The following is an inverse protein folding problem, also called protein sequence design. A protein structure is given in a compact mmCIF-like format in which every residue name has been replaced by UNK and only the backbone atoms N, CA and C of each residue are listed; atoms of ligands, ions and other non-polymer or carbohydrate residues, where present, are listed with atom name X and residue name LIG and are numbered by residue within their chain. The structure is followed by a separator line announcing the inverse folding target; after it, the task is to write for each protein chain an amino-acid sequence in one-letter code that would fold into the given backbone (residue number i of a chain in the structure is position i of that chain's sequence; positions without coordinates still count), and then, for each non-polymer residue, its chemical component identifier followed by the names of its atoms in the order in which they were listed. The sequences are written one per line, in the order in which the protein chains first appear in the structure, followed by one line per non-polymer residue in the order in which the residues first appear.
data_IF_430031421740
#
_entry.id   IF_430031421740
#
_cell.length_a   1.000
_cell.length_b   1.000
_cell.length_c   1.000
_cell.angle_alpha   90.00
_cell.angle_beta   90.00
_cell.angle_gamma   90.00
#
_symmetry.space_group_name_H-M   'P 1'
#
loop_
_entity.id
_entity.type
_entity.pdbx_description
1 polymer ?
#
# COMPACT_ATOMS: atom_id res chain seq x y z
N UNK A 1 0.61 -3.18 27.95
CA UNK A 1 1.75 -3.29 26.54
C UNK A 1 2.64 -2.29 26.68
N UNK A 2 3.39 -1.89 26.51
CA UNK A 2 4.63 -0.68 25.81
C UNK A 2 4.16 -0.33 24.27
N UNK A 3 4.42 0.59 23.99
CA UNK A 3 4.43 0.56 22.10
C UNK A 3 5.80 0.32 21.93
N UNK A 4 6.65 -0.21 22.66
CA UNK A 4 8.07 -0.75 22.43
C UNK A 4 7.68 -2.49 22.14
N UNK A 5 7.13 -2.93 22.99
CA UNK A 5 7.13 -4.33 22.87
C UNK A 5 6.17 -5.05 21.79
N UNK A 6 5.03 -3.99 21.65
CA UNK A 6 4.33 -4.34 20.30
C UNK A 6 4.99 -4.13 19.01
N UNK A 7 5.77 -2.81 19.12
CA UNK A 7 7.04 -2.90 17.72
C UNK A 7 7.87 -4.11 18.17
N UNK A 8 8.42 -4.21 18.71
CA UNK A 8 9.19 -5.35 18.99
C UNK A 8 8.73 -6.52 18.40
N UNK A 9 7.85 -7.17 19.02
CA UNK A 9 7.21 -8.50 18.57
C UNK A 9 6.59 -8.60 17.38
N UNK A 10 5.88 -7.41 16.57
CA UNK A 10 5.84 -6.88 15.10
C UNK A 10 7.15 -7.35 14.41
N UNK A 11 8.83 -6.67 14.67
CA UNK A 11 10.09 -6.93 13.82
C UNK A 11 10.19 -8.13 14.37
N UNK A 12 9.62 -8.84 15.15
CA UNK A 12 10.48 -10.37 15.24
C UNK A 12 9.59 -10.86 14.10
N UNK A 13 8.29 -11.37 14.78
CA UNK A 13 7.15 -12.26 13.93
C UNK A 13 7.75 -11.48 12.41
N UNK A 14 8.11 -10.31 11.82
CA UNK A 14 8.40 -10.07 10.14
C UNK A 14 9.55 -10.51 9.61
N UNK A 15 10.53 -10.71 10.72
CA UNK A 15 11.76 -11.14 9.99
C UNK A 15 11.90 -12.31 10.30
N UNK A 16 11.49 -13.10 11.56
CA UNK A 16 11.30 -14.65 11.55
C UNK A 16 10.67 -14.85 9.67
N UNK A 17 9.21 -14.65 9.65
CA UNK A 17 8.47 -14.65 7.99
C UNK A 17 9.87 -14.46 6.78
N UNK A 18 10.32 -13.42 7.22
CA UNK A 18 11.38 -12.61 5.81
C UNK A 18 12.39 -14.01 6.09
N UNK A 19 13.12 -14.38 6.49
CA UNK A 19 13.78 -15.27 7.07
C UNK A 19 13.56 -16.45 6.33
N UNK A 20 12.40 -17.26 6.62
CA UNK A 20 12.08 -18.05 6.41
C UNK A 20 11.31 -18.20 4.80
N UNK A 21 10.48 -17.34 4.59
CA UNK A 21 10.57 -17.14 3.33
C UNK A 21 11.63 -17.04 2.69
N UNK A 22 12.74 -16.04 2.36
CA UNK A 22 14.29 -16.28 2.05
C UNK A 22 14.73 -17.19 1.53
N UNK A 23 14.49 -17.99 3.25
CA UNK A 23 15.79 -19.12 3.13
C UNK A 23 15.13 -20.36 1.95
N UNK A 24 13.45 -20.48 1.86
CA UNK A 24 12.43 -21.44 0.91
C UNK A 24 12.60 -21.40 -0.25
N UNK A 25 12.41 -19.58 -0.73
CA UNK A 25 12.28 -19.16 -2.15
C UNK A 25 13.08 -18.87 -2.79
N UNK A 26 13.96 -17.68 -2.18
CA UNK A 26 15.23 -17.45 -2.96
C UNK A 26 16.19 -18.13 -2.64
N UNK A 27 16.72 -18.81 -1.74
CA UNK A 27 17.58 -19.76 -1.18
C UNK A 27 19.03 -19.32 -0.93
N UNK A 28 19.95 -19.67 -0.08
CA UNK A 28 21.10 -19.13 0.35
C UNK A 28 21.91 -18.99 -0.73
N UNK A 29 22.49 -19.42 -1.96
CA UNK A 29 23.47 -19.38 -2.72
C UNK A 29 23.15 -17.91 -3.27
N UNK A 30 21.95 -17.48 -3.98
CA UNK A 30 21.60 -16.10 -4.16
C UNK A 30 21.45 -15.49 -3.56
N UNK A 31 21.41 -15.29 -2.27
CA UNK A 31 21.09 -14.45 -1.21
C UNK A 31 22.71 -13.63 -1.42
N UNK A 32 23.92 -14.95 -0.92
CA UNK A 32 24.85 -14.89 -0.85
C UNK A 32 25.60 -13.96 -2.03
N UNK A 33 25.46 -14.27 -3.81
CA UNK A 33 25.69 -13.49 -4.62
C UNK A 33 24.96 -12.50 -4.66
N UNK A 34 24.42 -12.02 -4.21
CA UNK A 34 23.69 -10.73 -3.68
C UNK A 34 23.86 -9.37 -2.84
N UNK A 35 24.90 -10.04 -1.94
CA UNK A 35 25.34 -9.55 -0.34
C UNK A 35 26.98 -9.00 -1.17
N UNK A 36 27.76 -9.91 -2.40
CA UNK A 36 28.78 -9.90 -2.85
C UNK A 36 29.09 -8.28 -3.58
N UNK A 37 27.94 -7.91 -4.38
CA UNK A 37 27.52 -6.65 -5.47
C UNK A 37 26.51 -6.06 -4.54
N UNK A 38 27.15 -6.14 -3.38
CA UNK A 38 25.69 -4.99 -2.71
C UNK A 38 25.79 -3.32 -2.83
N UNK A 39 26.96 -3.24 -3.21
CA UNK A 39 27.99 -1.66 -3.43
C UNK A 39 26.89 -1.35 -4.97
N UNK A 40 27.09 -2.27 -5.95
CA UNK A 40 26.50 -1.62 -7.22
C UNK A 40 25.08 -1.52 -6.95
N UNK A 41 24.61 -2.86 -6.44
CA UNK A 41 22.92 -3.11 -6.87
C UNK A 41 22.21 -1.62 -6.06
N UNK A 42 22.94 -1.19 -4.51
CA UNK A 42 22.57 -0.26 -3.79
C UNK A 42 22.38 1.35 -4.97
N UNK A 43 23.52 1.31 -5.39
CA UNK A 43 23.52 2.48 -6.49
C UNK A 43 22.46 2.45 -7.48
N UNK A 44 22.22 1.50 -8.38
CA UNK A 44 21.09 1.48 -9.12
C UNK A 44 20.20 1.79 -8.24
N UNK A 45 19.59 1.32 -7.28
CA UNK A 45 18.75 1.45 -6.31
C UNK A 45 18.40 2.82 -6.28
N UNK A 46 19.65 3.63 -5.26
CA UNK A 46 19.27 4.87 -4.57
C UNK A 46 18.34 5.76 -5.25
N UNK A 47 18.20 6.52 -6.43
CA UNK A 47 17.34 7.09 -7.23
C UNK A 47 15.82 6.43 -7.16
N UNK A 48 15.48 5.50 -7.56
CA UNK A 48 14.47 4.69 -6.62
C UNK A 48 13.98 4.84 -5.45
N UNK A 49 14.72 4.60 -4.58
CA UNK A 49 14.56 4.47 -3.14
C UNK A 49 14.08 5.77 -2.64
N UNK A 50 15.57 6.52 -3.07
CA UNK A 50 14.93 8.19 -2.67
C UNK A 50 14.43 8.85 -3.02
N UNK A 51 13.05 8.62 -4.11
CA UNK A 51 11.96 9.03 -4.89
C UNK A 51 10.83 8.52 -3.60
N UNK A 52 11.23 6.77 -3.50
CA UNK A 52 10.18 6.28 -2.88
C UNK A 52 10.35 7.02 -0.90
N UNK A 53 11.29 7.25 -0.71
CA UNK A 53 11.67 8.14 0.59
C UNK A 53 11.10 9.59 0.62
N UNK A 54 11.12 10.13 -0.69
CA UNK A 54 10.48 11.53 -0.80
C UNK A 54 9.09 11.19 -0.52
N UNK A 55 8.36 10.86 -0.78
CA UNK A 55 7.20 10.37 -0.86
C UNK A 55 6.57 10.37 0.28
N UNK A 56 6.96 9.41 0.83
CA UNK A 56 6.74 8.96 1.99
C UNK A 56 6.96 9.66 3.19
N UNK A 57 8.02 10.71 3.09
CA UNK A 57 8.07 12.22 3.93
C UNK A 57 7.45 12.79 3.63
N UNK A 58 6.73 13.35 2.49
CA UNK A 58 6.00 14.10 2.18
C UNK A 58 4.78 13.59 2.67
N UNK A 59 4.30 12.03 2.68
CA UNK A 59 3.21 11.61 3.36
C UNK A 59 3.43 11.71 4.79
N UNK A 60 4.43 11.57 5.58
CA UNK A 60 4.29 12.16 7.49
C UNK A 60 4.23 13.30 7.01
N UNK A 61 5.16 14.27 6.80
CA UNK A 61 5.04 15.57 6.60
C UNK A 61 3.53 16.36 6.29
N UNK A 62 2.73 15.97 5.94
CA UNK A 62 1.49 16.09 5.24
C UNK A 62 0.11 15.89 6.04
N UNK A 63 0.71 14.57 7.08
CA UNK A 63 -0.25 14.10 7.82
C UNK A 63 -0.67 15.68 8.71
N UNK A 64 0.10 16.19 9.31
CA UNK A 64 -0.32 17.58 9.76
C UNK A 64 -0.84 18.36 9.17
N UNK A 65 -0.72 18.69 7.85
CA UNK A 65 -0.98 19.82 6.90
C UNK A 65 -2.64 19.47 6.34
N UNK A 66 -2.47 18.18 5.87
CA UNK A 66 -3.36 18.03 5.58
C UNK A 66 -4.71 17.56 6.90
N UNK A 67 -4.78 17.42 7.64
CA UNK A 67 -5.86 17.54 9.02
C UNK A 67 -6.03 19.00 9.18
N UNK A 68 -5.33 19.99 8.78
CA UNK A 68 -5.17 21.74 9.24
C UNK A 68 -6.32 22.18 8.02
N UNK A 69 -5.88 21.23 6.54
CA UNK A 69 -6.54 21.98 5.68
C UNK A 69 -8.25 21.24 5.23
N UNK A 70 -7.99 20.02 5.66
CA UNK A 70 -9.27 18.92 5.21
C UNK A 70 -10.31 19.53 6.58
N UNK A 71 -10.65 20.19 7.27
CA UNK A 71 -11.61 21.05 8.20
C UNK A 71 -11.91 22.03 7.77
N UNK A 72 -11.16 22.98 6.47
CA UNK A 72 -11.81 24.33 6.20
C UNK A 72 -12.34 24.50 4.80
N UNK A 73 -11.51 23.78 3.64
CA UNK A 73 -11.77 24.57 2.35
C UNK A 73 -12.25 23.40 1.16
N UNK A 74 -11.22 22.41 1.31
CA UNK A 74 -11.47 21.10 0.18
C UNK A 74 -11.84 20.08 0.09
N UNK A 75 -12.13 19.22 1.43
CA UNK A 75 -12.51 17.87 1.14
C UNK A 75 -13.82 17.51 1.24
N UNK A 76 -14.58 16.92 -0.11
CA UNK A 76 -16.02 16.48 -0.79
C UNK A 76 -15.64 15.03 0.54
N UNK A 77 -17.06 15.44 1.52
CA UNK A 77 -16.99 14.01 1.84
C UNK A 77 -17.73 13.30 1.55
N UNK A 78 -17.13 11.58 0.69
CA UNK A 78 -17.69 11.04 0.19
C UNK A 78 -17.98 9.67 0.84
N UNK A 79 -18.19 9.64 2.01
CA UNK A 79 -18.62 8.44 2.63
C UNK A 79 -20.03 8.70 2.65
N UNK A 80 -21.12 9.01 2.73
CA UNK A 80 -22.47 8.54 1.81
C UNK A 80 -22.93 7.89 1.09
N UNK A 81 -21.88 8.72 0.06
CA UNK A 81 -22.44 8.05 -1.32
C UNK A 81 -21.37 6.95 -1.58
N UNK A 82 -20.14 6.49 -0.73
CA UNK A 82 -19.96 5.34 -0.92
C UNK A 82 -20.48 4.01 -0.38
N UNK A 83 -21.15 4.44 1.01
CA UNK A 83 -22.17 3.47 1.40
C UNK A 83 -23.73 2.90 0.60
N UNK A 84 -24.22 4.71 0.01
CA UNK A 84 -25.22 4.39 -0.83
C UNK A 84 -24.98 3.46 -1.89
N UNK A 85 -23.80 3.46 -2.42
CA UNK A 85 -23.61 3.27 -3.92
C UNK A 85 -23.70 1.37 -3.57
N UNK A 86 -23.15 0.93 -2.39
CA UNK A 86 -23.09 -0.11 -1.85
C UNK A 86 -24.71 -1.17 -1.75
N UNK A 87 -25.18 0.20 -1.14
CA UNK A 87 -26.78 -0.58 -0.96
C UNK A 87 -27.66 -0.33 -2.67
N UNK A 88 -27.16 -0.04 -3.45
CA UNK A 88 -27.80 0.32 -3.98
C UNK A 88 -27.22 -0.95 -5.17
N UNK A 89 -26.27 -1.71 -5.50
CA UNK A 89 -25.09 -2.29 -5.87
C UNK A 89 -25.91 -3.53 -5.19
N UNK A 90 -25.24 -3.97 -3.77
CA UNK A 90 -25.29 -5.28 -3.17
C UNK A 90 -27.27 -5.46 -2.47
N UNK A 91 -27.69 -6.42 -2.14
CA UNK A 91 -28.93 -6.53 -1.50
C UNK A 91 -28.53 -6.49 -0.36
N UNK A 92 -27.44 -6.94 0.70
CA UNK A 92 -26.57 -6.57 1.90
C UNK A 92 -25.43 -5.55 1.66
N UNK A 93 -24.87 -5.12 2.71
CA UNK A 93 -23.82 -4.51 2.95
C UNK A 93 -22.89 -5.30 2.84
N UNK A 94 -21.47 -5.59 1.57
CA UNK A 94 -20.40 -6.36 1.81
C UNK A 94 -19.54 -6.76 2.92
N UNK A 95 -19.81 -5.73 3.69
CA UNK A 95 -19.12 -5.29 5.30
C UNK A 95 -20.00 -6.27 6.24
N UNK A 96 -21.21 -5.86 6.31
CA UNK A 96 -22.01 -6.66 7.51
C UNK A 96 -22.20 -7.81 7.27
N UNK A 97 -22.30 -8.17 5.91
CA UNK A 97 -22.15 -10.18 4.93
C UNK A 97 -20.80 -10.45 5.93
N UNK A 98 -19.78 -9.73 5.98
CA UNK A 98 -18.40 -10.34 6.02
C UNK A 98 -18.34 -10.52 7.70
N UNK A 99 -18.81 -10.15 8.20
CA UNK A 99 -18.79 -9.52 10.20
C UNK A 99 -19.80 -11.04 10.57
N UNK A 100 -21.13 -11.40 9.60
CA UNK A 100 -21.64 -11.95 10.30
C UNK A 100 -20.98 -13.88 10.21
N UNK A 101 -19.90 -13.60 9.69
CA UNK A 101 -19.15 -14.48 9.86
C UNK A 101 -18.14 -14.75 11.14
N UNK A 102 -18.35 -13.28 12.11
CA UNK A 102 -17.71 -13.02 12.83
C UNK A 102 -17.44 -14.24 14.21
N UNK A 103 -16.34 -14.62 14.52
CA UNK A 103 -15.79 -15.52 15.59
C UNK A 103 -14.47 -15.18 16.45
N UNK A 104 -14.06 -15.53 17.40
CA UNK A 104 -12.92 -15.17 18.32
C UNK A 104 -11.70 -15.27 17.12
N UNK A 105 -11.91 -16.51 16.85
CA UNK A 105 -10.69 -17.00 16.11
C UNK A 105 -10.29 -17.08 14.58
N UNK A 106 -11.57 -16.40 13.71
CA UNK A 106 -11.30 -15.78 12.95
C UNK A 106 -10.96 -14.28 12.87
N UNK A 107 -11.40 -13.47 13.86
CA UNK A 107 -11.17 -11.91 14.20
C UNK A 107 -9.29 -11.86 14.92
N UNK A 108 -9.33 -13.02 15.31
CA UNK A 108 -7.41 -13.12 15.27
C UNK A 108 -6.96 -13.46 14.56
N UNK A 109 -7.38 -14.33 13.27
CA UNK A 109 -6.72 -14.65 12.08
C UNK A 109 -6.56 -13.57 11.02
N UNK A 110 -7.69 -12.57 11.05
CA UNK A 110 -7.84 -11.53 10.06
C UNK A 110 -6.83 -10.22 10.62
N UNK A 111 -6.74 -10.49 12.17
CA UNK A 111 -6.08 -9.01 12.82
C UNK A 111 -4.47 -9.15 12.44
N UNK A 112 -4.30 -10.51 12.72
CA UNK A 112 -2.88 -11.26 12.51
C UNK A 112 -2.29 -11.10 10.67
N UNK A 113 -3.50 -11.06 9.72
CA UNK A 113 -3.02 -11.02 8.36
C UNK A 113 -2.97 -9.25 8.45
N UNK A 114 -4.13 -8.61 8.40
CA UNK A 114 -4.04 -6.93 8.77
C UNK A 114 -2.81 -6.50 9.08
N UNK A 115 -2.04 -7.02 10.25
CA UNK A 115 -0.91 -6.45 10.91
C UNK A 115 0.60 -7.38 10.12
N UNK A 116 0.33 -8.16 10.40
CA UNK A 116 1.91 -9.04 9.94
C UNK A 116 2.13 -9.59 8.95
N UNK A 117 1.06 -10.30 8.33
CA UNK A 117 0.68 -10.56 6.60
C UNK A 117 1.01 -9.37 5.84
N UNK A 118 0.15 -8.60 6.20
CA UNK A 118 0.49 -7.03 5.58
C UNK A 118 1.76 -6.79 5.33
N UNK A 119 2.55 -6.41 6.29
CA UNK A 119 3.92 -5.91 6.59
C UNK A 119 4.86 -6.79 5.85
N UNK A 120 4.73 -8.20 5.92
CA UNK A 120 5.79 -9.46 5.56
C UNK A 120 5.16 -9.13 4.13
N UNK A 121 3.66 -9.11 3.60
CA UNK A 121 3.90 -9.31 2.35
C UNK A 121 4.15 -7.98 1.13
N UNK A 122 4.26 -6.81 1.61
CA UNK A 122 5.30 -5.62 1.25
C UNK A 122 6.92 -5.28 1.60
N UNK A 123 7.47 -6.11 2.55
CA UNK A 123 8.41 -6.61 2.44
C UNK A 123 9.57 -7.46 1.88
N UNK A 124 9.49 -8.44 1.79
CA UNK A 124 9.29 -9.79 1.23
C UNK A 124 9.53 -9.63 -0.16
N UNK A 125 8.89 -8.76 -1.50
CA UNK A 125 9.71 -8.83 -2.37
C UNK A 125 10.63 -7.83 -2.94
N UNK A 126 11.08 -6.67 -1.89
CA UNK A 126 12.24 -6.16 -2.33
C UNK A 126 13.32 -6.90 -1.56
N UNK A 127 13.30 -8.49 -0.89
CA UNK A 127 14.41 -9.34 -0.63
C UNK A 127 14.16 -9.61 -1.75
N UNK A 128 12.69 -10.52 -2.25
CA UNK A 128 13.27 -11.32 -3.62
C UNK A 128 13.60 -10.77 -4.31
N UNK A 129 13.32 -9.69 -4.89
CA UNK A 129 14.14 -8.91 -6.22
C UNK A 129 15.25 -8.23 -5.87
N UNK A 130 15.80 -7.92 -5.49
CA UNK A 130 17.02 -7.64 -5.00
C UNK A 130 18.26 -8.82 -4.86
N UNK A 131 17.38 -10.29 -4.53
CA UNK A 131 18.64 -11.16 -4.85
C UNK A 131 18.68 -11.77 -6.56
N UNK A 132 18.33 -11.05 -7.36
CA UNK A 132 17.79 -11.68 -8.87
C UNK A 132 18.80 -10.73 -9.59
N UNK A 133 19.29 -11.21 -10.25
CA UNK A 133 20.48 -10.54 -11.17
C UNK A 133 20.54 -9.98 -12.17
N UNK A 134 19.32 -8.98 -12.28
CA UNK A 134 18.87 -8.13 -12.69
C UNK A 134 18.04 -6.69 -12.11
N UNK A 135 18.18 -5.84 -11.88
CA UNK A 135 17.96 -4.93 -10.82
C UNK A 135 16.13 -3.91 -11.75
N UNK A 136 15.93 -4.86 -12.61
CA UNK A 136 14.89 -4.36 -13.41
C UNK A 136 13.25 -4.70 -12.70
N UNK A 137 13.17 -5.59 -11.79
CA UNK A 137 11.83 -5.64 -11.41
C UNK A 137 11.81 -5.34 -9.80
N UNK A 138 13.06 -5.26 -8.91
CA UNK A 138 13.08 -4.44 -8.14
C UNK A 138 12.85 -2.30 -8.34
N UNK A 139 13.33 -2.44 -9.40
CA UNK A 139 13.09 -1.13 -10.05
C UNK A 139 11.85 -0.94 -10.64
N UNK A 140 10.97 -2.09 -10.92
CA UNK A 140 9.52 -2.19 -11.17
C UNK A 140 8.70 -1.91 -9.88
N UNK A 141 9.41 -2.77 -9.36
CA UNK A 141 8.13 -2.72 -7.43
C UNK A 141 8.17 -1.07 -6.80
N UNK A 142 9.25 -0.49 -6.97
CA UNK A 142 9.72 0.94 -6.12
C UNK A 142 9.01 1.64 -6.98
N UNK A 143 8.95 1.63 -8.27
CA UNK A 143 8.33 2.76 -9.31
C UNK A 143 6.65 2.61 -9.10
N UNK A 144 6.38 1.21 -9.12
CA UNK A 144 4.44 0.79 -8.98
C UNK A 144 4.47 1.19 -7.04
N UNK A 145 5.48 1.17 -6.28
CA UNK A 145 4.84 1.80 -4.72
C UNK A 145 4.64 3.16 -4.81
N UNK A 146 5.92 3.59 -5.69
CA UNK A 146 5.92 5.21 -5.65
C UNK A 146 4.50 5.74 -6.22
N UNK A 147 3.92 5.38 -7.50
CA UNK A 147 2.55 5.61 -8.09
C UNK A 147 1.66 5.15 -6.92
N UNK A 148 1.65 3.94 -6.17
CA UNK A 148 0.31 3.98 -5.31
C UNK A 148 0.57 5.40 -4.43
N UNK A 149 1.66 5.19 -3.68
CA UNK A 149 1.51 6.50 -2.55
C UNK A 149 0.91 7.60 -3.58
N UNK A 150 1.89 8.41 -4.10
CA UNK A 150 1.76 9.39 -4.79
C UNK A 150 0.53 9.46 -4.99
N UNK A 151 -0.03 8.82 -5.99
CA UNK A 151 -1.61 8.87 -6.47
C UNK A 151 -2.60 8.61 -5.21
N UNK A 152 -2.40 7.70 -4.82
CA UNK A 152 -3.07 8.12 -3.24
C UNK A 152 -3.32 8.75 -2.49
N UNK A 153 -2.23 9.89 -2.23
CA UNK A 153 -1.97 10.73 -1.13
C UNK A 153 -2.85 11.87 -1.95
N UNK A 154 -2.99 11.89 -3.53
CA UNK A 154 -3.84 12.92 -4.34
C UNK A 154 -5.20 12.35 -3.73
N UNK A 155 -5.51 11.06 -3.80
CA UNK A 155 -6.94 11.21 -3.78
C UNK A 155 -7.37 11.34 -1.90
N UNK A 156 -6.26 10.82 -1.33
CA UNK A 156 -6.93 11.07 0.05
C UNK A 156 -6.70 12.79 0.21
N UNK A 157 -6.09 13.76 -0.40
CA UNK A 157 -6.47 15.20 -0.52
C UNK A 157 -7.73 15.50 -0.91
N UNK A 158 -8.13 14.65 -2.06
CA UNK A 158 -9.20 15.50 -2.93
C UNK A 158 -10.59 14.93 -1.93
N UNK A 159 -10.51 13.76 -1.28
CA UNK A 159 -11.71 12.83 -0.85
C UNK A 159 -11.82 12.77 0.46
N UNK A 160 -12.36 12.71 1.31
CA UNK A 160 -12.54 12.65 2.69
C UNK A 160 -13.44 11.10 3.05
N UNK A 161 -12.88 10.35 3.51
CA UNK A 161 -14.03 8.84 3.24
C UNK A 161 -13.92 8.47 5.11
N UNK A 162 -14.86 8.23 5.51
CA UNK A 162 -14.58 7.44 6.51
C UNK A 162 -14.88 5.83 6.76
N UNK A 163 -14.38 4.82 7.10
CA UNK A 163 -14.42 3.39 7.15
C UNK A 163 -15.80 3.05 8.08
N UNK A 164 -16.63 2.07 7.79
CA UNK A 164 -17.65 1.82 8.20
C UNK A 164 -18.23 1.29 9.69
N UNK A 165 -16.49 1.20 10.31
CA UNK A 165 -17.13 1.31 11.89
C UNK A 165 -16.79 2.35 12.12
N UNK A 166 -16.32 3.81 11.65
CA UNK A 166 -16.62 5.18 11.65
C UNK A 166 -17.69 5.79 11.43
N UNK A 167 -18.48 5.33 10.48
CA UNK A 167 -19.35 6.11 10.12
C UNK A 167 -21.17 5.52 10.41
N UNK A 168 -21.31 4.46 11.07
CA UNK A 168 -21.71 4.17 11.95
C UNK A 168 -21.72 2.83 12.80
N UNK A 169 -21.63 2.83 14.17
CA UNK A 169 -21.12 2.29 15.10
C UNK A 169 -22.41 0.87 15.39
N UNK A 170 -23.48 1.41 15.39
CA UNK A 170 -24.66 0.30 15.37
C UNK A 170 -24.83 -0.25 13.96
N UNK A 171 -24.28 -0.37 13.41
CA UNK A 171 -24.20 -1.11 11.65
C UNK A 171 -23.34 -2.25 11.68
N UNK A 172 -21.85 -1.56 11.61
CA UNK A 172 -20.73 -1.90 11.98
C UNK A 172 -20.00 -1.69 12.83
N UNK A 173 -19.36 -3.04 12.88
CA UNK A 173 -18.41 -3.70 14.26
C UNK A 173 -16.69 -3.00 14.30
N UNK A 174 -16.21 -2.73 15.10
CA UNK A 174 -14.90 -2.30 15.36
C UNK A 174 -13.67 -3.90 15.77
N UNK A 175 -13.73 -4.93 15.16
CA UNK A 175 -13.57 -6.42 15.26
C UNK A 175 -11.86 -5.90 15.95
N UNK A 176 -11.35 -4.87 15.42
CA UNK A 176 -9.74 -5.00 15.34
C UNK A 176 -9.36 -4.37 16.75
N UNK A 177 -10.38 -3.89 17.47
CA UNK A 177 -10.38 -3.62 18.82
C UNK A 177 -10.61 -4.77 19.59
N UNK A 178 -11.10 -5.50 19.51
CA UNK A 178 -11.38 -6.94 20.19
C UNK A 178 -10.17 -7.43 20.17
N UNK A 179 -9.50 -7.68 19.65
CA UNK A 179 -8.28 -8.35 20.04
C UNK A 179 -6.94 -7.83 19.68
N UNK A 180 -7.03 -5.95 19.57
CA UNK A 180 -5.84 -5.24 19.43
C UNK A 180 -6.26 -3.94 20.26
N UNK A 181 -6.73 -3.66 21.73
CA UNK A 181 -7.40 -3.07 21.98
C UNK A 181 -6.52 -1.95 22.08
N UNK A 182 -5.18 -1.64 21.95
CA UNK A 182 -4.05 -1.07 22.05
C UNK A 182 -4.12 -0.16 21.05
N UNK A 183 -4.47 -0.72 19.87
CA UNK A 183 -5.09 -0.37 18.68
C UNK A 183 -5.90 0.89 18.53
N UNK A 184 -6.23 1.26 19.42
CA UNK A 184 -7.83 2.27 19.47
C UNK A 184 -6.66 3.65 19.86
N UNK A 185 -5.81 3.48 20.85
CA UNK A 185 -4.67 4.73 21.64
C UNK A 185 -3.83 5.16 20.08
N UNK A 186 -3.65 4.14 19.33
CA UNK A 186 -2.17 4.48 18.37
C UNK A 186 -2.62 4.79 17.22
N UNK A 187 -4.13 3.71 16.59
CA UNK A 187 -4.57 4.47 15.55
C UNK A 187 -4.92 5.69 15.86
N UNK A 188 -5.45 6.39 16.33
CA UNK A 188 -6.26 7.75 17.36
C UNK A 188 -4.51 8.55 16.80
N UNK A 189 -3.36 8.14 17.20
CA UNK A 189 -2.20 8.64 17.02
C UNK A 189 -1.51 9.16 15.95
N UNK A 190 -1.79 7.74 14.93
CA UNK A 190 -1.19 7.33 14.04
C UNK A 190 -1.44 7.03 12.47
N UNK A 191 -2.67 6.99 12.58
CA UNK A 191 -3.76 6.65 11.06
C UNK A 191 -5.00 7.24 11.21
N UNK A 192 -4.78 8.39 10.14
CA UNK A 192 -6.45 9.15 10.03
C UNK A 192 -7.88 8.29 9.92
N UNK A 193 -8.19 8.63 10.22
CA UNK A 193 -9.65 7.90 10.38
C UNK A 193 -10.39 8.43 8.74
N UNK A 194 -9.99 9.43 8.35
CA UNK A 194 -10.64 9.45 6.54
C UNK A 194 -9.83 9.35 5.50
N UNK A 195 -8.99 8.81 5.80
CA UNK A 195 -8.07 8.20 4.51
C UNK A 195 -8.05 6.87 4.65
N UNK A 196 -9.67 6.33 3.75
CA UNK A 196 -10.01 5.06 3.51
C UNK A 196 -10.25 5.15 2.30
N UNK A 197 -10.40 5.83 1.13
CA UNK A 197 -10.38 5.93 -0.29
C UNK A 197 -9.70 6.27 -1.24
N UNK A 198 -9.30 5.77 -2.15
CA UNK A 198 -8.88 4.37 -2.52
C UNK A 198 -8.11 3.41 -1.28
N UNK A 199 -8.95 2.23 -0.79
CA UNK A 199 -7.82 1.34 0.22
C UNK A 199 -6.37 1.04 -0.08
N UNK A 200 -5.29 1.93 0.15
CA UNK A 200 -3.82 1.92 0.42
C UNK A 200 -3.72 0.39 0.41
N UNK A 201 -3.88 -0.41 1.44
CA UNK A 201 -3.60 -1.97 1.79
C UNK A 201 -4.25 -2.27 0.62
N UNK A 202 -5.38 -2.28 0.70
CA UNK A 202 -5.89 -3.68 -0.66
C UNK A 202 -4.71 -2.93 -1.93
N UNK A 203 -4.49 -2.06 -2.62
CA UNK A 203 -3.72 -1.09 -3.31
C UNK A 203 -2.03 -1.72 -3.93
N UNK A 204 -1.54 -1.79 -2.37
CA UNK A 204 0.24 -2.12 -2.85
C UNK A 204 0.17 -3.77 -2.22
N UNK A 205 -1.22 -4.43 -1.64
CA UNK A 205 -1.33 -5.78 -1.60
C UNK A 205 -1.51 -6.28 -2.73
N UNK A 206 -2.55 -5.83 -3.49
CA UNK A 206 -2.52 -6.90 -4.80
C UNK A 206 -1.59 -6.20 -5.80
N UNK A 207 -1.17 -4.88 -5.83
CA UNK A 207 0.65 -4.48 -6.46
C UNK A 207 1.80 -5.11 -6.36
N UNK A 208 1.67 -5.92 -5.31
CA UNK A 208 2.83 -7.37 -4.62
C UNK A 208 2.42 -8.59 -5.57
N UNK A 209 0.86 -9.05 -4.99
CA UNK A 209 0.39 -10.03 -5.79
C UNK A 209 0.73 -10.18 -7.63
N UNK A 210 0.62 -9.03 -8.29
CA UNK A 210 0.60 -8.61 -9.82
C UNK A 210 2.17 -8.92 -10.12
N UNK A 211 3.03 -8.36 -9.35
CA UNK A 211 4.31 -8.72 -9.56
C UNK A 211 4.53 -9.88 -9.33
N UNK A 212 4.29 -10.68 -8.35
CA UNK A 212 4.64 -12.11 -8.20
C UNK A 212 4.31 -12.66 -9.46
N UNK A 213 2.76 -12.43 -9.72
CA UNK A 213 2.15 -13.26 -11.15
C UNK A 213 2.87 -12.80 -12.71
N UNK A 214 3.92 -11.85 -12.90
CA UNK A 214 4.56 -11.21 -13.84
C UNK A 214 6.09 -11.91 -13.59
N UNK A 215 6.19 -12.07 -13.04
CA UNK A 215 7.73 -12.98 -12.66
C UNK A 215 8.14 -13.85 -11.80
N UNK A 216 6.46 -14.88 -12.18
CA UNK A 216 6.05 -16.52 -11.77
C UNK A 216 7.17 -17.26 -11.89
N UNK A 217 7.96 -17.02 -13.05
CA UNK A 217 8.67 -17.63 -14.11
C UNK A 217 10.10 -17.49 -13.00
N UNK A 218 10.68 -16.76 -12.51
CA UNK A 218 11.84 -16.45 -11.75
C UNK A 218 11.16 -17.10 -9.62
N UNK A 219 10.29 -16.92 -9.39
CA UNK A 219 9.83 -17.13 -7.80
C UNK A 219 8.27 -17.94 -8.06
N UNK A 220 7.86 -19.27 -8.84
CA UNK A 220 7.33 -19.65 -9.00
C UNK A 220 5.79 -19.83 -7.79
N UNK A 221 6.81 -20.11 -6.42
CA UNK A 221 6.28 -20.39 -5.09
C UNK A 221 5.40 -19.37 -4.60
N UNK A 222 5.85 -18.04 -5.07
CA UNK A 222 5.67 -17.12 -4.44
C UNK A 222 4.52 -16.64 -5.10
N UNK A 223 4.03 -16.84 -6.45
CA UNK A 223 2.65 -16.54 -6.75
C UNK A 223 1.35 -17.02 -5.72
N UNK A 224 1.29 -18.48 -5.56
CA UNK A 224 0.06 -18.63 -4.55
C UNK A 224 0.55 -18.28 -3.41
N UNK A 225 1.58 -18.18 -3.09
CA UNK A 225 1.62 -17.29 -1.08
C UNK A 225 1.38 -15.81 -1.38
N UNK A 226 1.37 -14.94 -2.50
CA UNK A 226 1.12 -13.43 -2.12
C UNK A 226 -0.07 -13.06 -2.87
N UNK A 227 -0.65 -14.37 -3.47
CA UNK A 227 -2.30 -14.26 -4.11
C UNK A 227 -2.89 -14.54 -2.46
N UNK A 228 -2.74 -15.91 -1.82
CA UNK A 228 -3.31 -16.07 -0.58
C UNK A 228 -3.13 -14.74 0.04
N UNK A 229 -2.44 -14.35 0.06
CA UNK A 229 -1.58 -13.09 1.21
C UNK A 229 -2.63 -12.07 0.93
N UNK A 230 -2.35 -11.74 -0.44
CA UNK A 230 -3.38 -10.12 -0.87
C UNK A 230 -4.19 -10.24 -0.42
N UNK A 231 -5.41 -11.42 -0.75
CA UNK A 231 -6.92 -11.42 -0.65
C UNK A 231 -7.35 -11.66 0.56
N UNK A 232 -6.40 -12.26 1.38
CA UNK A 232 -6.81 -11.96 2.98
C UNK A 232 -6.41 -11.35 3.28
N UNK A 233 -5.49 -9.99 3.13
CA UNK A 233 -5.08 -8.47 3.73
C UNK A 233 -6.62 -7.88 3.11
N UNK A 234 -7.12 -8.06 2.10
CA UNK A 234 -8.02 -7.01 1.09
C UNK A 234 -9.24 -7.99 1.95
N UNK A 235 -9.80 -8.71 2.17
CA UNK A 235 -11.00 -9.35 2.96
C UNK A 235 -10.97 -8.83 4.29
N UNK A 236 -9.41 -8.69 5.38
CA UNK A 236 -9.58 -8.66 6.05
C UNK A 236 -9.39 -7.22 6.60
N UNK A 237 -9.49 -5.84 5.51
CA UNK A 237 -9.57 -4.65 5.86
C UNK A 237 -11.18 -4.37 5.87
N UNK A 238 -12.04 -5.16 4.64
CA UNK A 238 -13.09 -5.25 5.09
C UNK A 238 -14.02 -5.81 6.31
N UNK A 239 -14.17 -6.70 6.62
CA UNK A 239 -13.97 -7.59 8.05
C UNK A 239 -13.96 -7.03 9.33
N UNK A 240 -12.57 -6.20 9.34
CA UNK A 240 -12.13 -5.14 10.19
C UNK A 240 -12.97 -3.72 10.41
N UNK A 241 -14.47 -4.21 9.03
CA UNK A 241 -14.66 -2.76 9.46
C UNK A 241 -13.88 -1.58 9.24
N UNK A 242 -12.74 -1.57 8.36
CA UNK A 242 -12.15 -0.53 8.42
C UNK A 242 -12.35 0.51 6.91
N UNK A 243 -12.88 -0.63 5.57
CA UNK A 243 -12.63 -0.04 4.58
C UNK A 243 -14.20 -0.75 4.18
N UNK A 244 -14.65 0.16 2.95
CA UNK A 244 -15.66 -0.16 2.43
C UNK A 244 -15.57 -1.22 1.00
N UNK A 245 -16.19 -1.93 0.54
CA UNK A 245 -16.01 -2.51 -0.98
C UNK A 245 -16.00 -1.61 -1.93
N UNK A 246 -15.97 -0.77 -2.49
CA UNK A 246 -16.19 0.41 -3.06
C UNK A 246 -14.76 0.54 -3.13
N UNK A 247 -14.22 1.40 -1.84
CA UNK A 247 -12.81 1.81 -1.26
C UNK A 247 -11.53 0.09 -2.20
N UNK A 248 -11.74 -0.67 -2.15
CA UNK A 248 -11.23 -1.47 -2.11
C UNK A 248 -11.24 -2.56 -3.64
N UNK A 249 -12.60 -1.92 -4.47
CA UNK A 249 -11.89 -2.28 -5.76
C UNK A 249 -11.32 -0.69 -5.96
N UNK A 250 -11.73 -0.12 -5.60
CA UNK A 250 -11.19 1.56 -6.47
C UNK A 250 -9.27 1.26 -6.12
N UNK A 251 -9.15 0.56 -4.78
CA UNK A 251 -7.77 -0.39 -4.81
C UNK A 251 -7.21 -0.83 -5.55
N UNK A 252 -7.91 -1.87 -6.43
CA UNK A 252 -7.71 -2.85 -6.66
C UNK A 252 -7.32 -2.08 -8.27
N UNK A 253 -7.96 -1.04 -8.15
CA UNK A 253 -7.59 -0.75 -10.00
C UNK A 253 -6.28 0.37 -9.94
N UNK A 254 -6.05 1.03 -8.48
CA UNK A 254 -4.96 1.99 -8.50
C UNK A 254 -3.84 0.86 -8.51
N UNK A 255 -4.16 -0.47 -7.83
CA UNK A 255 -2.44 -1.23 -8.07
C UNK A 255 -2.49 -1.50 -9.94
N UNK A 256 -3.42 -1.85 -9.90
CA UNK A 256 -3.19 -1.93 -11.91
C UNK A 256 -2.50 -0.88 -12.33
N UNK A 257 -2.92 0.08 -12.27
CA UNK A 257 -2.33 1.56 -12.99
C UNK A 257 -0.79 1.61 -12.31
N UNK A 258 -0.67 1.40 -11.02
CA UNK A 258 0.71 1.47 -10.58
C UNK A 258 1.51 0.55 -10.99
N UNK A 259 1.37 -0.92 -11.14
CA UNK A 259 1.81 -1.70 -11.78
C UNK A 259 2.02 -1.72 -13.14
N UNK A 260 1.26 -1.13 -13.95
CA UNK A 260 1.70 -0.69 -15.37
C UNK A 260 2.33 0.76 -15.43
N UNK A 261 2.13 1.66 -13.97
CA UNK A 261 3.32 2.20 -14.20
C UNK A 261 4.49 1.92 -14.56
N UNK A 262 5.04 0.92 -13.08
CA UNK A 262 6.17 0.57 -13.11
C UNK A 262 6.26 -0.61 -14.19
N UNK A 263 5.73 -0.48 -15.15
CA UNK A 263 6.53 -1.71 -16.16
C UNK A 263 7.33 -1.00 -17.10
N UNK A 264 6.23 0.26 -17.51
CA UNK A 264 6.25 1.04 -18.47
C UNK A 264 6.86 2.15 -18.83
N UNK A 265 7.69 2.53 -17.45
CA UNK A 265 8.22 3.84 -17.44
C UNK A 265 9.44 3.12 -16.76
N UNK A 266 10.38 4.28 -16.44
CA UNK A 266 11.58 4.09 -15.95
C UNK A 266 11.48 5.78 -15.13
N UNK A 267 12.27 5.81 -13.79
CA UNK A 267 12.70 7.51 -13.63
C UNK A 267 13.44 8.22 -14.24
N UNK A 268 13.78 8.01 -14.53
CA UNK A 268 15.03 8.80 -15.77
C UNK A 268 14.09 9.15 -17.28
N UNK A 269 12.80 8.19 -17.48
CA UNK A 269 12.32 8.58 -18.82
C UNK A 269 11.17 9.32 -18.19
N UNK A 270 10.51 9.27 -17.10
CA UNK A 270 9.73 10.26 -16.40
C UNK A 270 9.99 11.90 -16.69
N UNK A 271 11.63 11.99 -15.93
CA UNK A 271 11.97 12.82 -15.80
C UNK A 271 12.27 13.65 -16.88
N UNK A 272 12.91 12.88 -18.15
CA UNK A 272 13.05 13.60 -19.26
C UNK A 272 11.90 13.99 -19.84
N UNK A 273 10.80 13.33 -20.12
CA UNK A 273 9.85 13.55 -20.72
C UNK A 273 8.99 14.79 -19.96
N UNK A 274 8.85 14.81 -18.62
CA UNK A 274 8.83 16.30 -17.49
C UNK A 274 9.24 17.13 -18.67
N UNK A 275 10.66 16.81 -17.96
CA UNK A 275 11.74 18.41 -18.83
C UNK A 275 11.23 18.37 -20.45
N UNK A 276 11.23 17.77 -21.00
CA UNK A 276 11.06 17.91 -23.17
C UNK A 276 9.41 18.69 -22.66
N UNK A 277 8.43 18.58 -21.93
CA UNK A 277 7.02 18.88 -22.13
C UNK A 277 7.01 20.78 -21.90
N UNK A 278 8.06 20.48 -20.61
CA UNK A 278 7.77 22.09 -19.81
C UNK A 278 9.01 22.66 -20.74
N UNK A 279 9.73 22.24 -21.32
CA UNK A 279 10.83 23.11 -22.70
C UNK A 279 9.77 23.32 -23.56
N UNK A 280 9.14 22.77 -24.12
CA UNK A 280 8.25 22.68 -25.18
C UNK A 280 7.07 24.12 -24.90
N UNK A 281 6.74 23.45 -23.91
CA UNK A 281 5.55 24.89 -22.87
C UNK A 281 6.08 26.41 -23.06
N UNK A 282 7.20 26.46 -22.18
CA UNK A 282 7.64 27.36 -21.35
C UNK A 282 8.83 28.00 -22.33
N UNK A 283 9.75 27.19 -23.30
CA UNK A 283 10.92 27.49 -23.43
C UNK A 283 10.61 28.25 -24.56
N UNK A 284 9.74 28.34 -25.27
CA UNK A 284 9.45 29.47 -26.53
C UNK A 284 9.37 30.90 -25.96
N UNK A 285 9.19 31.08 -25.21
CA UNK A 285 8.74 32.52 -24.51
C UNK A 285 10.01 33.53 -24.47
N UNK A 286 11.37 32.52 -24.09
CA UNK A 286 12.72 33.78 -24.04
C UNK A 286 13.47 33.67 -25.62
N UNK A 287 12.73 33.60 -27.03
CA UNK A 287 12.79 34.04 -28.18
C UNK A 287 12.15 35.03 -28.67
N UNK A 288 11.04 35.66 -28.11
CA UNK A 288 10.26 36.14 -28.86
C UNK A 288 10.70 37.83 -28.04
N UNK A 289 11.27 37.91 -26.60
CA UNK A 289 11.60 39.11 -25.98
C UNK A 289 12.72 39.93 -26.93
N UNK A 290 13.78 39.00 -28.10
CA UNK A 290 14.85 39.60 -28.67
C UNK A 290 14.75 39.97 -29.81
N UNK A 291 13.33 40.32 -30.34
CA UNK A 291 13.20 41.39 -31.66
C UNK A 291 12.36 42.37 -31.18
#
# INVERSE_FOLDING_TARGET
MTLVSVVFDLALVVATMLVTATLVIVGPRRIAAAVRDARWRLEVCLLPLAVLAFVLLVRWSTVDVVIRLERRVVGNNITPQLFELEQLVFPQNPVTVLQTFASPALTEFFVFIYIYGYAFLLLFPFVAYFALSKMDDLSTLILAFTANYAIGLVCYVLFIAYGPRNFDPLLFEPLLYDVFPQSQSLTNQVNQNTNVFPSLHTSLSMTVFFLAWLTREKYPLWVPISGVLAISVVISTMYLGIHWFSDVVAGTILALISVYIGRNYTIRGIHRSIRSYLDSRFGDRRSVEQQ
#
